data_IF_296662327572
#
_entry.id   IF_296662327572
#
_cell.length_a   1.000
_cell.length_b   1.000
_cell.length_c   1.000
_cell.angle_alpha   90.00
_cell.angle_beta   90.00
_cell.angle_gamma   90.00
#
_symmetry.space_group_name_H-M   'P 1'
#
loop_
_entity.id
_entity.type
_entity.pdbx_description
1 polymer ?
#
# COMPACT_ATOMS: atom_id res chain seq x y z
N UNK A 1 0.73 28.81 28.05
CA UNK A 1 -0.44 28.54 27.10
C UNK A 1 -0.80 28.70 25.96
N UNK A 2 -0.06 29.66 25.65
CA UNK A 2 -0.13 30.55 23.76
C UNK A 2 0.96 29.58 23.02
N UNK A 3 1.84 29.04 23.66
CA UNK A 3 2.75 28.62 22.46
C UNK A 3 2.13 27.39 22.27
N UNK A 4 1.31 26.12 22.80
CA UNK A 4 0.74 25.67 22.48
C UNK A 4 -0.22 25.60 21.46
N UNK A 5 -1.25 26.69 21.38
CA UNK A 5 -2.30 26.95 20.76
C UNK A 5 -1.13 27.55 19.18
N UNK A 6 -0.79 28.32 19.41
CA UNK A 6 0.25 28.63 17.73
C UNK A 6 1.03 27.37 17.62
N UNK A 7 1.17 26.12 18.15
CA UNK A 7 1.59 25.10 17.44
C UNK A 7 0.64 24.33 16.85
N UNK A 8 -0.28 24.19 17.22
CA UNK A 8 -1.64 23.41 17.40
C UNK A 8 -2.13 24.27 16.07
N UNK A 9 -1.99 25.35 15.84
CA UNK A 9 -2.27 26.04 14.65
C UNK A 9 -1.54 25.95 13.44
N UNK A 10 -0.19 26.17 13.43
CA UNK A 10 1.04 26.00 12.68
C UNK A 10 0.43 24.01 12.13
N UNK A 11 0.39 23.12 12.81
CA UNK A 11 0.26 21.84 12.11
C UNK A 11 -0.69 21.96 11.68
N UNK A 12 -2.39 22.50 11.94
CA UNK A 12 -3.28 22.55 11.25
C UNK A 12 -3.45 23.16 9.94
N UNK A 13 -3.11 24.32 9.77
CA UNK A 13 -2.15 25.06 8.60
C UNK A 13 -1.80 24.66 7.35
N UNK A 14 -0.50 23.72 7.89
CA UNK A 14 0.55 22.63 7.53
C UNK A 14 -0.20 21.40 6.95
N UNK A 15 -1.29 20.88 7.28
CA UNK A 15 -2.09 19.90 7.32
C UNK A 15 -3.09 20.25 6.81
N UNK A 16 -3.74 20.95 6.48
CA UNK A 16 -4.67 22.33 5.53
C UNK A 16 -4.24 22.26 3.90
N UNK A 17 -2.95 22.74 4.20
CA UNK A 17 -1.99 23.09 3.15
C UNK A 17 -1.87 21.67 2.12
N UNK A 18 -1.79 20.60 3.08
CA UNK A 18 -1.34 19.02 1.84
C UNK A 18 -2.38 18.53 1.71
N UNK A 19 -3.53 18.50 2.70
CA UNK A 19 -5.25 18.27 1.63
C UNK A 19 -5.41 19.23 0.77
N UNK A 20 -5.50 20.32 0.70
CA UNK A 20 -5.91 21.08 -0.35
C UNK A 20 -4.76 20.46 -1.72
N UNK A 21 -3.89 20.26 -1.66
CA UNK A 21 -2.89 20.17 -2.72
C UNK A 21 -3.45 18.28 -3.09
N UNK A 22 -3.62 17.74 -2.32
CA UNK A 22 -3.79 16.31 -2.49
C UNK A 22 -5.32 16.12 -3.38
N UNK A 23 -6.40 17.40 -2.53
CA UNK A 23 -7.44 17.34 -3.30
C UNK A 23 -7.41 17.99 -4.73
N UNK A 24 -7.00 18.77 -5.06
CA UNK A 24 -6.83 19.88 -6.37
C UNK A 24 -5.86 18.86 -7.38
N UNK A 25 -5.06 17.63 -6.77
CA UNK A 25 -4.43 16.80 -7.64
C UNK A 25 -5.76 15.70 -8.35
N UNK A 26 -6.27 15.55 -7.36
CA UNK A 26 -7.47 14.03 -7.73
C UNK A 26 -8.95 14.94 -8.22
N UNK A 27 -9.02 16.32 -8.26
CA UNK A 27 -9.97 16.95 -8.80
C UNK A 27 -9.30 17.38 -10.39
N UNK A 28 -8.17 17.45 -10.77
CA UNK A 28 -7.55 17.64 -12.48
C UNK A 28 -7.68 16.30 -12.75
N UNK A 29 -7.55 14.91 -12.23
CA UNK A 29 -7.32 13.54 -12.82
C UNK A 29 -8.91 13.48 -13.16
N UNK A 30 -9.51 14.15 -12.55
CA UNK A 30 -11.15 13.40 -13.07
C UNK A 30 -11.87 14.19 -13.86
N UNK A 31 -11.32 15.89 -13.83
CA UNK A 31 -11.39 16.78 -14.88
C UNK A 31 -11.11 16.30 -16.47
N UNK A 32 -9.52 15.55 -16.40
CA UNK A 32 -9.09 15.15 -17.68
C UNK A 32 -9.50 13.92 -18.04
N UNK A 33 -9.88 12.97 -17.20
CA UNK A 33 -10.74 12.00 -17.42
C UNK A 33 -11.84 12.24 -18.13
N UNK A 34 -12.94 12.86 -17.44
CA UNK A 34 -13.94 13.95 -18.33
C UNK A 34 -13.97 14.91 -19.35
N UNK A 35 -12.76 14.86 -19.33
CA UNK A 35 -12.57 15.74 -20.85
C UNK A 35 -12.12 15.05 -22.30
N UNK A 36 -11.06 14.11 -21.69
CA UNK A 36 -10.61 13.14 -22.96
C UNK A 36 -11.88 11.67 -23.18
N UNK A 37 -12.88 11.55 -22.25
CA UNK A 37 -14.14 10.99 -22.15
C UNK A 37 -15.10 11.40 -23.16
N UNK A 38 -15.02 12.73 -23.55
CA UNK A 38 -16.00 13.64 -24.23
C UNK A 38 -15.34 13.43 -25.73
N UNK A 39 -14.41 12.94 -26.25
CA UNK A 39 -13.82 13.06 -27.66
C UNK A 39 -13.28 11.71 -28.22
N UNK A 40 -14.35 10.89 -28.36
CA UNK A 40 -14.23 9.48 -29.59
C UNK A 40 -15.02 8.93 -29.00
N UNK A 41 -16.08 8.65 -30.05
CA UNK A 41 -16.37 7.14 -31.02
C UNK A 41 -15.43 6.83 -31.99
N UNK A 42 -14.74 5.54 -31.89
CA UNK A 42 -14.42 4.42 -32.86
C UNK A 42 -14.51 3.29 -32.00
N UNK A 43 -15.27 2.24 -31.64
CA UNK A 43 -16.14 1.21 -33.11
C UNK A 43 -14.61 -0.04 -32.97
N UNK A 44 -15.11 -0.82 -32.11
CA UNK A 44 -14.60 -1.97 -32.42
C UNK A 44 -14.68 -2.98 -31.53
N UNK A 45 -15.61 -3.58 -30.75
CA UNK A 45 -15.46 -5.24 -30.11
C UNK A 45 -16.29 -5.50 -29.31
N UNK A 46 -17.41 -6.35 -29.54
CA UNK A 46 -18.66 -7.09 -28.97
C UNK A 46 -18.31 -8.06 -28.12
N UNK A 47 -18.57 -7.83 -26.88
CA UNK A 47 -18.12 -8.28 -25.29
C UNK A 47 -19.35 -8.26 -24.87
N UNK A 48 -20.14 -9.64 -25.11
CA UNK A 48 -21.56 -9.40 -24.37
C UNK A 48 -21.65 -9.34 -22.38
N UNK A 49 -22.27 -8.59 -21.85
CA UNK A 49 -22.89 -8.37 -20.70
C UNK A 49 -21.68 -8.02 -19.64
N UNK A 50 -21.95 -6.95 -19.34
CA UNK A 50 -21.28 -6.33 -17.93
C UNK A 50 -22.27 -6.35 -17.23
N UNK A 51 -22.51 -7.45 -16.29
CA UNK A 51 -23.07 -7.17 -14.78
C UNK A 51 -21.97 -6.21 -14.53
N UNK A 52 -22.37 -5.54 -13.14
CA UNK A 52 -21.21 -4.84 -12.42
C UNK A 52 -20.52 -5.96 -11.69
N UNK A 53 -19.41 -5.96 -11.76
CA UNK A 53 -18.44 -6.80 -11.37
C UNK A 53 -18.01 -6.76 -10.10
N UNK A 54 -18.08 -7.88 -8.95
CA UNK A 54 -17.39 -7.70 -7.70
C UNK A 54 -16.05 -7.64 -7.77
N UNK A 55 -15.22 -6.67 -7.45
CA UNK A 55 -13.27 -6.52 -7.67
C UNK A 55 -13.12 -7.49 -8.28
N UNK A 56 -12.66 -7.59 -9.36
CA UNK A 56 -11.72 -8.92 -10.12
C UNK A 56 -10.94 -9.47 -9.11
N UNK A 57 -11.34 -10.39 -8.25
CA UNK A 57 -10.57 -11.44 -7.42
C UNK A 57 -9.02 -12.41 -8.59
N UNK A 58 -8.00 -11.47 -8.55
CA UNK A 58 -7.10 -11.91 -9.23
C UNK A 58 -7.10 -13.39 -9.53
N UNK A 59 -7.54 -13.77 -10.92
CA UNK A 59 -7.13 -15.43 -11.20
C UNK A 59 -5.54 -16.01 -10.62
N UNK A 60 -5.88 -17.14 -9.85
CA UNK A 60 -5.06 -17.91 -9.02
C UNK A 60 -3.90 -18.07 -10.33
N UNK A 61 -2.98 -17.66 -10.12
CA UNK A 61 -2.05 -17.57 -11.19
C UNK A 61 -1.23 -16.54 -11.74
N UNK A 62 -2.06 -15.65 -12.05
CA UNK A 62 -1.97 -14.15 -12.26
C UNK A 62 -0.24 -13.49 -11.46
N UNK A 63 0.93 -13.89 -12.46
CA UNK A 63 1.46 -12.60 -11.94
C UNK A 63 1.65 -11.46 -11.60
N UNK A 64 1.59 -10.85 -10.61
CA UNK A 64 1.67 -9.01 -10.20
C UNK A 64 2.58 -8.47 -11.26
N UNK A 65 2.38 -7.37 -11.99
CA UNK A 65 3.54 -6.56 -12.73
C UNK A 65 4.06 -6.23 -11.35
N UNK A 66 5.94 -6.01 -11.64
CA UNK A 66 6.42 -5.15 -10.85
C UNK A 66 6.38 -4.42 -10.21
N UNK A 67 5.77 -3.09 -11.13
CA UNK A 67 5.11 -1.94 -10.46
C UNK A 67 3.87 -1.92 -9.52
N UNK A 68 2.94 -2.71 -9.55
CA UNK A 68 1.93 -3.07 -8.78
C UNK A 68 2.80 -3.75 -7.36
N UNK A 69 3.45 -4.79 -7.54
CA UNK A 69 4.62 -4.95 -5.97
C UNK A 69 5.22 -4.07 -5.72
N UNK A 70 6.14 -2.74 -6.40
CA UNK A 70 6.46 -2.34 -5.05
C UNK A 70 5.91 -0.86 -4.94
N UNK A 71 4.53 -1.07 -5.42
CA UNK A 71 3.33 0.22 -4.62
C UNK A 71 2.75 -0.39 -3.91
N UNK A 72 2.37 -1.56 -3.67
CA UNK A 72 2.38 -2.76 -2.41
C UNK A 72 3.61 -2.69 -1.01
N UNK A 73 4.73 -3.12 -2.09
CA UNK A 73 5.83 -2.73 -0.36
C UNK A 73 6.19 -1.41 -0.11
N UNK A 74 5.83 0.11 -0.82
CA UNK A 74 5.71 0.75 -0.62
C UNK A 74 4.61 1.22 0.79
N UNK A 75 3.43 0.78 0.15
CA UNK A 75 2.29 1.21 1.19
C UNK A 75 2.19 0.14 2.50
N UNK A 76 2.86 -1.09 2.43
CA UNK A 76 3.39 -1.93 3.89
C UNK A 76 4.25 -1.33 4.22
N UNK A 77 4.94 -0.75 3.72
CA UNK A 77 6.17 -0.27 4.61
C UNK A 77 5.68 1.53 5.07
N UNK A 78 5.02 1.86 4.76
CA UNK A 78 4.58 3.56 5.34
C UNK A 78 3.73 2.80 6.41
N UNK A 79 2.83 1.78 6.28
CA UNK A 79 1.85 1.56 7.04
C UNK A 79 2.41 0.93 8.14
N UNK A 80 3.80 -0.16 8.48
CA UNK A 80 4.01 -0.47 9.55
C UNK A 80 5.07 0.28 10.10
N UNK A 81 5.44 1.73 9.15
CA UNK A 81 6.38 2.36 10.11
C UNK A 81 5.43 3.81 10.90
N UNK A 82 4.20 3.80 10.26
CA UNK A 82 2.62 4.95 11.12
C UNK A 82 2.35 3.32 12.27
N UNK A 83 1.91 2.26 12.06
CA UNK A 83 1.63 1.65 13.15
C UNK A 83 2.40 0.28 13.47
N UNK A 84 3.31 0.33 14.21
CA UNK A 84 4.43 -0.57 14.41
C UNK A 84 3.62 -1.68 15.59
N UNK A 85 3.94 -2.86 15.52
CA UNK A 85 3.25 -4.42 16.03
C UNK A 85 2.32 -4.39 16.12
N UNK A 86 1.63 -4.60 14.57
CA UNK A 86 0.99 -5.22 14.22
C UNK A 86 0.93 -6.36 13.62
N UNK A 87 0.09 -7.13 13.57
CA UNK A 87 -0.51 -8.49 13.03
C UNK A 87 -0.66 -8.61 11.68
N UNK A 88 -0.47 -9.30 10.65
CA UNK A 88 -0.72 -9.68 8.45
C UNK A 88 -2.07 -9.29 8.89
N UNK A 89 -2.60 -10.10 9.90
CA UNK A 89 -4.24 -10.21 9.74
C UNK A 89 -4.41 -8.92 9.95
N UNK A 90 -4.20 -7.67 10.60
CA UNK A 90 -4.21 -6.18 10.63
C UNK A 90 -4.43 -5.73 9.54
N UNK A 91 -2.88 -5.45 9.06
CA UNK A 91 -2.68 -4.95 7.92
C UNK A 91 -3.44 -5.35 6.93
N UNK A 92 -3.70 -6.70 6.86
CA UNK A 92 -4.67 -7.13 5.46
C UNK A 92 -6.36 -6.42 5.55
N UNK A 93 -6.27 -6.15 6.85
CA UNK A 93 -7.92 -5.73 7.06
C UNK A 93 -7.67 -4.23 6.24
N UNK A 94 -6.65 -3.58 6.93
CA UNK A 94 -6.47 -1.84 6.80
C UNK A 94 -6.38 -1.87 5.29
N UNK A 95 -5.61 -3.06 4.81
CA UNK A 95 -5.33 -2.92 3.21
C UNK A 95 -5.92 -3.57 2.41
N UNK A 96 -7.01 -3.86 2.45
CA UNK A 96 -8.10 -4.60 2.17
C UNK A 96 -7.76 -5.67 1.38
N UNK A 97 -6.42 -6.20 1.65
CA UNK A 97 -5.66 -7.57 0.68
C UNK A 97 -5.65 -8.69 2.00
N UNK A 98 -5.38 -9.65 0.99
CA UNK A 98 -5.14 -11.26 1.93
C UNK A 98 -3.77 -11.26 2.13
N UNK A 99 -3.79 -12.82 2.73
CA UNK A 99 -2.75 -12.78 3.46
C UNK A 99 -1.72 -13.92 2.47
N UNK A 100 -2.37 -14.13 1.49
CA UNK A 100 -1.64 -14.65 -0.17
C UNK A 100 -1.04 -13.64 -0.46
N UNK A 101 -1.18 -12.42 -0.55
CA UNK A 101 -1.12 -11.55 -0.96
C UNK A 101 -0.13 -10.13 -1.00
N UNK A 102 -0.14 -10.57 0.66
CA UNK A 102 0.77 -9.92 1.41
C UNK A 102 2.28 -10.85 1.79
N UNK A 103 1.69 -12.18 1.79
CA UNK A 103 3.19 -12.97 1.81
C UNK A 103 4.30 -12.94 1.22
N UNK A 104 4.14 -12.48 -0.20
CA UNK A 104 5.14 -12.11 -1.16
C UNK A 104 6.01 -10.83 -1.02
N UNK A 105 5.35 -9.76 -0.80
CA UNK A 105 5.89 -8.29 -0.26
C UNK A 105 6.01 -8.51 0.73
N UNK A 106 6.08 -9.05 1.89
CA UNK A 106 6.76 -8.98 3.45
C UNK A 106 7.99 -9.53 3.27
N UNK A 107 8.00 -11.25 2.49
CA UNK A 107 9.31 -11.50 2.40
C UNK A 107 10.31 -10.69 1.87
N UNK A 108 10.10 -9.76 0.45
CA UNK A 108 11.08 -8.79 0.04
C UNK A 108 11.22 -7.82 1.04
N UNK A 109 10.47 -7.28 1.79
CA UNK A 109 10.90 -6.49 2.68
C UNK A 109 11.53 -6.53 3.19
N UNK A 110 11.30 -7.99 4.36
CA UNK A 110 11.93 -8.25 5.21
C UNK A 110 13.88 -8.79 4.53
N UNK A 111 13.51 -9.13 3.37
CA UNK A 111 14.71 -9.09 2.95
C UNK A 111 15.76 -7.96 2.61
N UNK A 112 14.82 -7.08 2.37
CA UNK A 112 15.77 -5.43 2.15
C UNK A 112 16.20 -4.90 3.15
N UNK A 113 15.63 -5.57 4.38
CA UNK A 113 15.42 -4.81 5.69
C UNK A 113 14.68 -4.05 6.46
N UNK A 114 13.49 -3.83 5.17
CA UNK A 114 12.48 -2.49 5.42
C UNK A 114 11.77 -3.08 6.50
N UNK A 115 11.64 -4.12 7.06
CA UNK A 115 10.43 -4.81 8.36
C UNK A 115 11.44 -5.84 8.89
N UNK A 116 11.05 -5.70 9.82
CA UNK A 116 11.48 -6.41 11.04
C UNK A 116 10.21 -7.64 11.36
N UNK A 117 10.61 -8.98 12.32
CA UNK A 117 9.46 -9.50 12.56
C UNK A 117 9.64 -10.00 13.65
N UNK A 118 9.08 -9.52 14.71
CA UNK A 118 8.99 -10.48 16.56
C UNK A 118 8.09 -11.46 16.44
N UNK A 119 8.42 -12.36 17.25
CA UNK A 119 7.51 -13.20 17.80
C UNK A 119 7.31 -14.76 16.89
N UNK A 120 6.44 -15.66 16.96
CA UNK A 120 6.43 -16.45 16.60
C UNK A 120 4.88 -16.88 16.47
N UNK A 121 5.04 -17.69 14.50
CA UNK A 121 3.51 -18.41 14.38
C UNK A 121 2.69 -16.93 13.78
N UNK A 122 1.39 -17.67 14.87
CA UNK A 122 0.20 -16.53 14.86
C UNK A 122 0.63 -15.36 15.43
N UNK A 123 1.68 -15.61 16.46
CA UNK A 123 1.70 -13.68 17.46
C UNK A 123 2.81 -13.01 16.40
N UNK A 124 2.91 -13.22 15.20
CA UNK A 124 4.20 -12.35 14.41
C UNK A 124 3.88 -11.44 14.21
N UNK A 125 4.55 -10.16 15.02
CA UNK A 125 4.10 -8.94 14.95
C UNK A 125 5.58 -8.07 14.08
N UNK A 126 4.84 -7.39 13.55
CA UNK A 126 5.66 -6.48 12.14
C UNK A 126 6.34 -4.74 12.54
N UNK A 127 7.61 -4.92 12.77
CA UNK A 127 8.34 -3.75 12.99
C UNK A 127 9.08 -2.89 11.88
N UNK A 128 8.93 -1.56 12.28
CA UNK A 128 10.14 -0.99 10.68
C UNK A 128 11.51 -1.26 10.95
N UNK A 129 11.60 -1.97 9.98
CA UNK A 129 13.29 -2.18 10.35
C UNK A 129 14.32 -0.70 10.35
N UNK A 130 15.24 -1.11 10.78
CA UNK A 130 16.15 -0.09 11.03
C UNK A 130 17.30 0.02 9.95
N UNK A 131 17.28 -0.71 9.17
CA UNK A 131 18.16 -0.84 7.68
C UNK A 131 17.12 -0.29 6.09
N UNK A 132 16.54 0.73 6.47
CA UNK A 132 16.62 1.02 4.90
C UNK A 132 17.58 1.55 3.53
N UNK A 133 18.08 0.15 3.29
CA UNK A 133 19.55 -0.31 2.74
C UNK A 133 20.44 -1.18 3.32
N UNK A 134 20.17 -1.81 2.03
CA UNK A 134 21.11 -3.06 1.94
C UNK A 134 21.15 -4.48 2.29
N UNK A 135 20.56 -5.37 1.70
CA UNK A 135 20.07 -6.66 2.14
C UNK A 135 20.88 -7.76 2.86
N UNK A 136 20.75 -8.44 3.33
CA UNK A 136 20.85 -9.83 4.56
C UNK A 136 20.10 -10.84 4.48
N UNK A 137 20.09 -11.26 3.78
CA UNK A 137 19.47 -12.76 3.61
C UNK A 137 20.02 -13.99 4.06
N UNK A 138 19.26 -14.14 6.01
CA UNK A 138 19.75 -15.18 6.75
C UNK A 138 18.98 -16.46 6.42
N UNK A 139 19.62 -17.07 5.56
CA UNK A 139 19.44 -18.40 5.59
C UNK A 139 18.89 -19.32 6.29
N UNK A 140 17.38 -20.05 6.14
CA UNK A 140 16.92 -20.80 7.62
C UNK A 140 18.18 -22.18 7.51
N UNK A 141 18.37 -22.21 8.82
CA UNK A 141 19.10 -23.56 9.20
C UNK A 141 18.14 -24.91 9.48
N UNK A 142 18.13 -25.55 8.25
CA UNK A 142 17.61 -26.88 8.69
C UNK A 142 17.88 -27.94 9.41
N UNK A 143 16.73 -28.14 10.77
CA UNK A 143 17.28 -28.94 11.71
C UNK A 143 17.23 -30.21 11.32
N UNK A 144 17.80 -31.16 10.87
CA UNK A 144 17.69 -32.35 10.91
C UNK A 144 17.33 -33.66 11.60
#
# INVERSE_FOLDING_TARGET
MSDIQTQIDKLVAGFVADLTTLARAQAREVLLAALDGAGGRSAGGRGKGRALAPSARRGKGAKRSAGELDKLCDRVTTFVAAQPGLRIEQINKELGTSTRDLALPIRKLIADGAIRTEGAKRSTKYFPGEGGGSGGGKRRRKKR
#
